data_IF_894099250223
#
_entry.id   IF_894099250223
#
_cell.length_a   1.000
_cell.length_b   1.000
_cell.length_c   1.000
_cell.angle_alpha   90.00
_cell.angle_beta   90.00
_cell.angle_gamma   90.00
#
_symmetry.space_group_name_H-M   'P 1'
#
loop_
_entity.id
_entity.type
_entity.pdbx_description
1 polymer ?
#
# COMPACT_ATOMS: atom_id res chain seq x y z
N UNK A 1 -3.57 -50.98 57.31
CA UNK A 1 -2.20 -50.61 56.19
C UNK A 1 -3.10 -49.09 55.42
N UNK A 2 -3.02 -48.18 55.91
CA UNK A 2 -3.40 -46.96 55.09
C UNK A 2 -2.28 -46.54 54.19
N UNK A 3 -2.88 -46.60 52.86
CA UNK A 3 -2.05 -46.21 51.69
C UNK A 3 -2.54 -44.80 51.51
N UNK A 4 -1.40 -44.22 50.81
CA UNK A 4 -1.67 -42.58 51.07
C UNK A 4 -2.05 -42.03 49.83
N UNK A 5 -3.32 -41.93 50.02
CA UNK A 5 -4.15 -41.00 48.62
C UNK A 5 -3.36 -39.67 48.47
N UNK A 6 -2.07 -39.29 48.24
CA UNK A 6 -1.50 -38.21 47.68
C UNK A 6 -0.30 -38.23 46.61
N UNK A 7 -1.24 -38.04 45.45
CA UNK A 7 -0.15 -37.82 44.36
C UNK A 7 -0.28 -37.57 42.84
N UNK A 8 -1.57 -38.23 42.39
CA UNK A 8 -2.10 -38.51 41.28
C UNK A 8 -2.81 -37.52 40.77
N UNK A 9 -3.90 -36.22 41.65
CA UNK A 9 -4.42 -35.41 41.27
C UNK A 9 -3.34 -34.05 40.58
N UNK A 10 -2.48 -33.83 41.29
CA UNK A 10 -1.70 -32.78 41.25
C UNK A 10 -0.98 -32.76 40.02
N UNK A 11 -0.29 -34.14 39.80
CA UNK A 11 0.40 -34.23 38.05
C UNK A 11 -0.42 -34.52 36.85
N UNK A 12 -1.95 -34.72 37.18
CA UNK A 12 -2.70 -34.64 35.92
C UNK A 12 -3.08 -32.96 35.88
N UNK A 13 -3.39 -32.16 36.46
CA UNK A 13 -3.71 -30.79 36.81
C UNK A 13 -2.41 -29.89 36.24
N UNK A 14 -1.03 -30.15 36.36
CA UNK A 14 0.13 -30.07 36.07
C UNK A 14 0.19 -30.29 34.31
N UNK A 15 -0.33 -30.84 34.25
CA UNK A 15 0.23 -31.72 32.47
C UNK A 15 -0.65 -30.79 31.79
N UNK A 16 -1.99 -30.62 32.63
CA UNK A 16 -3.20 -30.33 31.87
C UNK A 16 -3.31 -28.81 31.48
N UNK A 17 -2.46 -28.14 32.45
CA UNK A 17 -2.19 -26.26 32.69
C UNK A 17 -0.98 -26.15 31.50
N UNK A 18 -0.02 -27.15 31.39
CA UNK A 18 1.31 -27.37 30.42
C UNK A 18 0.59 -27.46 29.14
N UNK A 19 -0.28 -28.17 28.93
CA UNK A 19 -0.61 -28.49 27.43
C UNK A 19 -1.93 -27.76 27.09
N UNK A 20 -2.75 -26.49 28.26
CA UNK A 20 -3.13 -25.10 28.10
C UNK A 20 -2.35 -24.37 27.53
N UNK A 21 -0.51 -23.99 28.11
CA UNK A 21 0.23 -23.29 27.68
C UNK A 21 0.39 -23.49 26.42
N UNK A 22 0.80 -24.62 25.97
CA UNK A 22 0.96 -25.02 24.52
C UNK A 22 0.17 -24.85 23.15
N UNK A 23 -1.28 -24.44 23.98
CA UNK A 23 -2.33 -24.18 23.31
C UNK A 23 -2.50 -22.71 23.06
N UNK A 24 -1.63 -21.93 23.82
CA UNK A 24 -1.60 -20.65 23.68
C UNK A 24 -0.28 -19.83 22.99
N UNK A 25 0.77 -20.58 21.80
CA UNK A 25 1.41 -20.33 21.13
C UNK A 25 0.33 -19.67 20.01
N UNK A 26 0.55 -17.97 20.04
CA UNK A 26 0.03 -16.96 19.47
C UNK A 26 -0.09 -17.05 17.81
N UNK A 27 -1.61 -17.37 17.86
CA UNK A 27 -2.14 -16.88 16.58
C UNK A 27 -1.53 -15.28 16.88
N UNK A 28 -0.31 -15.01 15.78
CA UNK A 28 -0.06 -13.72 16.01
C UNK A 28 -0.97 -12.89 15.31
N UNK A 29 -2.02 -11.64 15.74
CA UNK A 29 -2.80 -11.14 15.75
C UNK A 29 -2.09 -10.81 13.92
N UNK A 30 -2.59 -11.23 12.88
CA UNK A 30 -1.96 -11.16 11.92
C UNK A 30 -2.57 -9.20 11.83
N UNK A 31 -1.35 -8.89 11.35
CA UNK A 31 -1.30 -7.44 11.63
C UNK A 31 -2.36 -6.76 10.36
N UNK A 32 -2.12 -7.56 9.31
CA UNK A 32 -2.21 -6.80 7.47
C UNK A 32 -3.20 -8.38 6.93
N UNK A 33 -4.21 -7.93 6.34
CA UNK A 33 -4.83 -9.14 5.59
C UNK A 33 -4.90 -8.78 3.97
N UNK A 34 -5.05 -9.85 3.76
CA UNK A 34 -5.53 -10.03 2.02
C UNK A 34 -6.51 -10.22 1.93
N UNK A 35 -7.78 -9.62 1.59
CA UNK A 35 -9.21 -9.77 1.57
C UNK A 35 -9.53 -9.94 -0.18
N UNK A 36 -9.40 -11.54 -0.13
CA UNK A 36 -9.62 -11.75 -1.88
C UNK A 36 -11.51 -11.41 -1.82
N UNK A 37 -12.10 -10.84 -3.11
CA UNK A 37 -13.46 -10.20 -3.02
C UNK A 37 -13.89 -10.67 -4.53
N UNK A 38 -14.77 -10.81 -5.64
CA UNK A 38 -15.35 -11.09 -6.97
C UNK A 38 -14.77 -9.89 -7.49
N UNK A 39 -14.97 -8.59 -7.31
CA UNK A 39 -13.90 -7.20 -7.84
C UNK A 39 -12.32 -7.02 -7.33
N UNK A 40 -11.85 -7.55 -7.30
CA UNK A 40 -10.32 -7.90 -7.10
C UNK A 40 -9.51 -8.56 -5.52
N UNK A 41 -8.63 -7.99 -5.35
CA UNK A 41 -8.15 -8.04 -4.30
C UNK A 41 -7.74 -6.79 -3.34
N UNK A 42 -8.30 -7.02 -2.06
CA UNK A 42 -8.05 -5.55 -0.63
C UNK A 42 -7.12 -6.09 0.00
N UNK A 43 -6.10 -4.98 0.39
CA UNK A 43 -5.16 -4.96 1.24
C UNK A 43 -5.63 -4.61 2.47
N UNK A 44 -5.81 -4.19 3.68
CA UNK A 44 -6.45 -4.19 4.81
C UNK A 44 -5.25 -4.44 6.06
N UNK A 45 -4.49 -3.11 5.66
CA UNK A 45 -3.40 -2.64 6.23
C UNK A 45 -3.47 -1.78 7.57
N UNK A 46 -1.93 -2.07 8.26
CA UNK A 46 -2.13 -0.87 9.52
C UNK A 46 -0.42 -0.31 9.32
N UNK A 47 -0.42 0.58 9.24
CA UNK A 47 0.42 1.51 8.90
C UNK A 47 0.09 3.21 9.56
N UNK A 48 1.68 4.19 9.23
CA UNK A 48 1.60 5.36 9.46
C UNK A 48 0.84 6.06 8.17
N UNK A 49 -0.35 6.38 8.49
CA UNK A 49 -0.53 8.12 7.35
C UNK A 49 0.28 9.18 7.62
N UNK A 50 0.69 9.78 6.79
CA UNK A 50 1.41 10.85 6.80
C UNK A 50 0.59 12.15 5.41
N UNK A 51 0.50 13.39 5.66
CA UNK A 51 0.05 14.57 4.60
C UNK A 51 0.29 15.84 5.03
N UNK A 52 1.12 16.27 3.97
CA UNK A 52 1.93 17.87 4.21
C UNK A 52 0.87 18.64 3.74
N UNK A 53 1.10 19.80 3.97
CA UNK A 53 0.18 21.06 3.02
C UNK A 53 0.63 22.18 3.10
N UNK A 54 0.68 23.00 2.36
CA UNK A 54 1.23 24.63 2.61
C UNK A 54 0.14 25.48 1.60
N UNK A 55 -0.34 26.58 2.17
CA UNK A 55 -0.92 27.48 1.88
C UNK A 55 -0.22 28.67 1.71
N UNK A 56 1.10 28.51 1.86
CA UNK A 56 1.61 29.91 1.55
C UNK A 56 1.24 30.26 -0.13
N UNK A 57 1.25 29.69 -1.02
CA UNK A 57 1.26 29.78 -2.10
C UNK A 57 0.00 30.40 -2.38
N UNK A 58 0.31 31.48 -3.37
CA UNK A 58 -1.23 32.65 -3.81
C UNK A 58 -1.72 32.16 -4.69
N UNK A 59 -1.29 30.79 -5.47
CA UNK A 59 -2.54 30.60 -6.85
C UNK A 59 -2.84 29.62 -6.01
N UNK A 60 -3.02 29.04 -4.69
CA UNK A 60 -3.80 28.27 -4.18
C UNK A 60 -4.90 28.61 -3.87
N UNK A 61 -6.18 28.52 -3.67
CA UNK A 61 -7.26 28.81 -2.97
C UNK A 61 -7.59 28.38 -1.64
N UNK A 62 -7.54 29.40 -0.44
CA UNK A 62 -7.75 29.95 1.06
C UNK A 62 -8.30 28.24 1.84
N UNK A 63 -9.31 27.58 1.04
CA UNK A 63 -9.39 26.68 1.71
C UNK A 63 -9.53 25.07 0.98
N UNK A 64 -8.44 25.27 0.47
CA UNK A 64 -7.30 23.79 0.06
C UNK A 64 -6.92 23.00 0.52
N UNK A 65 -6.49 22.52 0.77
CA UNK A 65 -5.38 21.72 1.75
C UNK A 65 -4.29 21.42 0.61
N UNK A 66 -3.55 21.91 -0.30
CA UNK A 66 -2.49 21.65 -1.13
C UNK A 66 -1.69 21.56 -0.79
N UNK A 67 -0.45 20.48 -1.80
CA UNK A 67 0.60 19.96 -1.75
C UNK A 67 1.10 19.42 -0.72
N UNK A 68 0.07 18.00 -0.44
CA UNK A 68 0.88 17.29 -0.14
C UNK A 68 0.10 15.59 -0.13
N UNK A 69 0.88 14.62 -0.77
CA UNK A 69 -0.26 13.68 -1.34
C UNK A 69 -0.79 12.37 0.18
N UNK A 70 -1.26 11.68 -0.12
CA UNK A 70 -1.53 11.12 1.25
C UNK A 70 -0.74 9.91 0.66
N UNK A 71 0.17 9.94 1.67
CA UNK A 71 1.33 9.10 2.09
C UNK A 71 0.68 8.19 2.75
N UNK A 72 0.78 6.80 2.88
CA UNK A 72 0.49 5.56 3.64
C UNK A 72 1.47 4.94 3.45
N UNK A 73 2.85 4.51 5.29
CA UNK A 73 3.62 3.41 5.62
C UNK A 73 3.33 2.49 5.70
N UNK A 74 3.27 1.49 5.27
CA UNK A 74 2.77 -0.07 6.11
C UNK A 74 4.15 -0.23 7.09
N UNK A 75 3.14 -0.71 8.22
CA UNK A 75 3.83 -1.28 9.76
C UNK A 75 5.02 -2.52 8.48
N UNK A 76 4.49 -3.39 7.82
CA UNK A 76 5.30 -4.90 7.68
C UNK A 76 5.93 -3.88 6.29
N UNK A 77 6.40 -4.00 6.79
CA UNK A 77 8.01 -3.89 5.41
C UNK A 77 7.98 -5.04 4.01
N UNK A 78 7.55 -6.23 4.24
CA UNK A 78 7.13 -6.87 3.16
C UNK A 78 6.79 -6.20 1.79
N UNK A 79 5.52 -5.24 2.36
CA UNK A 79 4.55 -5.09 1.03
C UNK A 79 5.51 -3.80 0.59
N UNK A 80 5.24 -3.98 -0.85
CA UNK A 80 6.16 -2.83 -1.40
C UNK A 80 7.46 -2.54 -1.44
N UNK A 81 8.12 -3.34 -0.90
CA UNK A 81 9.68 -3.29 -0.26
C UNK A 81 9.48 -2.19 0.89
N UNK A 82 8.62 -1.94 1.40
CA UNK A 82 8.58 -1.06 2.61
C UNK A 82 8.68 0.57 1.78
N UNK A 83 7.94 0.82 1.01
CA UNK A 83 7.82 2.01 0.15
C UNK A 83 6.78 2.69 0.72
N UNK A 84 6.16 3.82 0.40
CA UNK A 84 5.44 4.41 0.93
C UNK A 84 4.31 4.09 -0.48
N UNK A 85 2.57 3.78 -0.04
CA UNK A 85 2.30 4.06 -0.90
C UNK A 85 1.11 5.52 -0.50
N UNK A 86 1.31 6.11 -2.08
CA UNK A 86 0.28 7.08 -2.85
C UNK A 86 -1.08 6.82 -2.61
N UNK A 87 -1.91 7.28 -0.92
CA UNK A 87 -3.60 6.83 -1.17
C UNK A 87 -4.41 7.76 -2.42
N UNK A 88 -4.68 7.11 -3.28
CA UNK A 88 -5.80 8.01 -4.26
C UNK A 88 -7.04 7.74 -3.72
N UNK A 89 -7.99 8.93 -3.55
CA UNK A 89 -9.25 8.56 -2.87
C UNK A 89 -10.51 8.24 -4.12
N UNK A 90 -10.27 8.35 -5.39
CA UNK A 90 -10.62 8.07 -6.31
C UNK A 90 -9.93 7.56 -7.41
N UNK A 91 -11.20 6.70 -8.09
CA UNK A 91 -10.37 5.87 -9.10
C UNK A 91 -9.29 6.29 -10.40
N UNK A 92 -8.20 6.26 -9.99
CA UNK A 92 -6.63 6.63 -11.23
C UNK A 92 -6.53 5.65 -12.52
N UNK A 93 -5.92 5.88 -13.32
CA UNK A 93 -5.32 5.47 -14.94
C UNK A 93 -4.17 6.13 -14.81
N UNK A 94 -3.04 5.53 -14.72
CA UNK A 94 -1.63 6.57 -14.96
C UNK A 94 -1.34 6.01 -16.39
N UNK A 95 -1.21 4.80 -16.74
CA UNK A 95 -1.00 4.90 -18.19
C UNK A 95 -1.70 4.57 -19.23
N UNK A 96 -3.46 5.31 -18.86
CA UNK A 96 -3.99 5.16 -20.40
C UNK A 96 -4.68 6.46 -19.93
N UNK A 97 -3.24 7.82 -19.78
CA UNK A 97 -3.96 9.21 -20.04
C UNK A 97 -5.57 8.75 -21.11
N UNK A 98 -6.08 9.66 -21.39
CA UNK A 98 -7.62 10.04 -21.59
C UNK A 98 -7.74 11.23 -21.82
N UNK A 99 -7.09 12.17 -22.99
CA UNK A 99 -7.05 13.46 -23.86
C UNK A 99 -8.19 14.01 -23.59
N UNK A 100 -9.51 13.22 -23.37
CA UNK A 100 -10.97 13.98 -23.18
C UNK A 100 -11.43 14.27 -21.67
N UNK A 101 -10.15 14.24 -20.82
CA UNK A 101 -10.63 14.08 -19.02
C UNK A 101 -9.66 15.48 -19.20
N UNK A 102 -11.02 16.10 -18.26
CA UNK A 102 -10.83 18.04 -17.76
C UNK A 102 -9.84 17.51 -16.59
N UNK A 103 -8.53 17.38 -16.48
CA UNK A 103 -7.39 17.05 -15.78
C UNK A 103 -7.59 18.30 -14.32
N UNK A 104 -7.66 19.92 -14.80
CA UNK A 104 -8.56 20.57 -13.71
C UNK A 104 -9.23 19.90 -12.69
N UNK A 105 -10.19 19.42 -13.44
CA UNK A 105 -11.76 18.77 -13.05
C UNK A 105 -11.44 17.88 -12.17
N UNK A 106 -10.24 17.03 -12.70
CA UNK A 106 -9.97 15.44 -11.93
C UNK A 106 -9.09 15.85 -10.73
N UNK A 107 -8.52 16.88 -10.81
CA UNK A 107 -7.50 17.39 -9.74
C UNK A 107 -7.95 18.02 -8.81
N UNK A 108 -9.32 18.64 -8.86
CA UNK A 108 -10.00 19.14 -8.21
C UNK A 108 -11.11 18.59 -7.39
N UNK A 109 -11.61 17.33 -7.86
CA UNK A 109 -12.10 16.15 -7.26
C UNK A 109 -11.52 15.26 -6.51
N UNK A 110 -10.29 15.09 -6.37
CA UNK A 110 -9.19 14.00 -6.34
C UNK A 110 -9.52 15.15 -4.76
N UNK A 111 -8.48 16.09 -4.83
CA UNK A 111 -8.84 17.65 -3.76
C UNK A 111 -9.75 17.39 -2.91
N UNK A 112 -11.05 17.71 -3.13
CA UNK A 112 -12.04 17.40 -2.76
C UNK A 112 -12.51 16.31 -1.83
N UNK A 113 -12.17 15.27 -2.31
CA UNK A 113 -12.68 13.78 -1.52
C UNK A 113 -11.09 13.99 -0.79
N UNK A 114 -9.92 14.40 -0.95
CA UNK A 114 -9.29 14.28 0.06
C UNK A 114 -9.85 15.35 1.20
N UNK A 115 -10.21 16.45 1.45
CA UNK A 115 -10.17 17.23 2.15
C UNK A 115 -11.83 16.06 2.95
N UNK A 116 -13.07 16.04 2.08
CA UNK A 116 -13.54 14.72 2.67
C UNK A 116 -13.26 13.78 3.52
N UNK A 117 -12.32 13.08 3.43
CA UNK A 117 -11.61 11.84 4.00
C UNK A 117 -10.91 12.77 5.50
N UNK A 118 -9.96 13.60 5.38
CA UNK A 118 -9.60 14.06 6.15
C UNK A 118 -10.33 14.81 7.46
N UNK A 119 -11.68 15.18 6.84
CA UNK A 119 -12.65 15.96 7.96
C UNK A 119 -13.38 15.34 8.44
N UNK A 120 -13.83 13.85 7.94
CA UNK A 120 -14.29 12.27 8.23
C UNK A 120 -13.66 11.67 9.42
N UNK A 121 -12.17 11.42 9.00
CA UNK A 121 -11.96 10.75 9.61
C UNK A 121 -10.76 11.60 10.76
N UNK A 122 -10.33 12.79 10.54
CA UNK A 122 -9.14 13.83 11.08
C UNK A 122 -9.79 14.88 12.07
N UNK A 123 -11.02 15.27 12.11
CA UNK A 123 -11.89 16.26 12.16
C UNK A 123 -11.13 17.33 13.16
N UNK A 124 -10.53 17.06 14.11
CA UNK A 124 -9.89 17.88 15.15
C UNK A 124 -8.42 18.14 14.63
N UNK A 125 -7.74 17.64 14.00
CA UNK A 125 -6.61 17.60 13.26
C UNK A 125 -6.93 18.54 12.54
N UNK A 126 -7.66 18.31 11.04
CA UNK A 126 -8.45 19.06 10.09
C UNK A 126 -8.23 20.35 10.74
N UNK A 127 -9.31 20.85 12.16
CA UNK A 127 -9.35 22.13 12.90
C UNK A 127 -7.87 22.64 12.78
N UNK A 128 -7.39 22.13 13.87
CA UNK A 128 -5.77 22.86 13.76
C UNK A 128 -4.78 22.85 12.54
N UNK A 129 -4.88 21.97 11.32
CA UNK A 129 -4.46 22.14 10.15
C UNK A 129 -5.11 23.51 9.53
N UNK A 130 -6.10 24.10 10.03
CA UNK A 130 -6.73 25.41 9.32
C UNK A 130 -5.57 26.39 9.67
N UNK A 131 -5.18 26.57 10.97
CA UNK A 131 -4.37 27.35 11.88
C UNK A 131 -3.00 27.14 11.37
N UNK A 132 -2.35 26.14 10.75
CA UNK A 132 -0.86 26.39 10.58
C UNK A 132 -0.88 26.69 8.71
N UNK A 133 -0.12 27.19 8.29
CA UNK A 133 0.02 27.90 7.64
C UNK A 133 0.86 26.62 6.09
N UNK A 134 2.02 26.11 7.01
CA UNK A 134 2.60 25.02 6.41
C UNK A 134 2.47 23.87 7.40
N UNK A 135 2.42 22.72 7.01
CA UNK A 135 3.05 21.65 8.29
C UNK A 135 2.66 20.12 8.07
N UNK A 136 2.82 19.11 8.59
CA UNK A 136 2.73 17.81 8.12
C UNK A 136 1.55 17.21 9.05
N UNK A 137 0.81 16.41 8.88
CA UNK A 137 0.06 15.77 10.16
C UNK A 137 0.83 13.88 9.63
N UNK A 138 0.84 13.27 10.80
CA UNK A 138 1.36 11.79 10.85
C UNK A 138 0.40 11.23 11.85
N UNK A 139 -0.45 10.01 11.17
CA UNK A 139 -1.26 9.39 12.72
C UNK A 139 -0.97 7.86 12.04
N UNK A 140 -1.12 7.01 13.20
CA UNK A 140 -0.97 5.52 12.78
C UNK A 140 -2.68 5.11 12.97
N UNK A 141 -2.34 4.47 11.37
CA UNK A 141 -4.31 4.09 10.98
C UNK A 141 -4.18 2.28 10.61
N UNK A 142 -5.80 2.30 10.21
CA UNK A 142 -6.04 1.52 9.24
C UNK A 142 -6.41 2.17 7.88
N UNK A 143 -6.01 1.04 6.64
CA UNK A 143 -6.15 1.62 5.47
C UNK A 143 -6.88 0.24 4.83
N UNK A 144 -7.92 0.25 4.19
CA UNK A 144 -8.32 -0.63 3.28
C UNK A 144 -7.80 -0.57 1.64
N UNK A 145 -6.90 -0.52 1.16
CA UNK A 145 -6.40 0.14 -0.18
C UNK A 145 -6.69 -1.25 -1.27
N UNK A 146 -7.08 -0.96 -2.85
CA UNK A 146 -6.88 -1.76 -4.00
C UNK A 146 -6.48 -0.60 -5.24
N UNK A 147 -6.32 -1.90 -5.93
CA UNK A 147 -5.17 -1.66 -7.00
C UNK A 147 -4.33 -0.95 -7.27
N UNK A 148 -3.35 -2.03 -6.29
CA UNK A 148 -2.02 -1.26 -6.04
C UNK A 148 -1.34 -1.38 -7.46
N UNK A 149 -0.59 -0.33 -7.86
CA UNK A 149 -0.11 0.13 -8.74
C UNK A 149 1.43 0.24 -8.86
N UNK A 150 2.59 -0.65 -8.63
CA UNK A 150 4.01 -0.19 -9.17
C UNK A 150 3.88 1.05 -10.42
N UNK A 151 4.50 2.41 -9.85
CA UNK A 151 5.29 2.98 -10.70
C UNK A 151 6.60 3.27 -10.23
N UNK A 152 7.23 3.50 -11.38
CA UNK A 152 8.80 3.29 -11.78
C UNK A 152 9.00 4.92 -12.66
N UNK A 153 9.44 5.88 -12.77
CA UNK A 153 9.91 7.09 -13.37
C UNK A 153 11.64 7.42 -13.36
N UNK A 154 12.24 7.98 -14.29
CA UNK A 154 13.32 7.89 -13.83
C UNK A 154 13.86 7.03 -12.92
N UNK A 155 14.75 7.89 -11.69
CA UNK A 155 15.30 7.14 -10.54
C UNK A 155 14.61 7.02 -9.55
N UNK A 156 13.02 7.11 -9.61
CA UNK A 156 12.06 6.64 -8.95
C UNK A 156 10.78 6.31 -8.55
N UNK A 157 10.79 4.59 -7.94
CA UNK A 157 9.94 3.78 -7.23
C UNK A 157 9.14 4.51 -6.70
N UNK A 158 7.75 4.60 -6.61
CA UNK A 158 6.37 4.64 -5.80
C UNK A 158 5.23 3.33 -6.42
N UNK A 159 4.05 3.10 -5.40
CA UNK A 159 3.18 2.81 -5.39
C UNK A 159 1.61 3.59 -4.98
N UNK A 160 1.15 3.59 -6.41
CA UNK A 160 -0.51 3.62 -5.97
C UNK A 160 -1.41 3.05 -5.62
N UNK A 161 -2.22 3.29 -5.11
CA UNK A 161 -3.72 2.33 -4.93
C UNK A 161 -4.66 3.38 -4.39
N UNK A 162 -6.10 2.75 -5.08
CA UNK A 162 -7.20 3.55 -4.81
C UNK A 162 -7.87 3.12 -3.10
N UNK A 163 -7.69 4.17 -2.53
CA UNK A 163 -8.13 4.10 -0.83
C UNK A 163 -9.91 3.55 -1.05
N UNK A 164 -9.86 2.55 -0.14
CA UNK A 164 -11.55 2.31 0.09
C UNK A 164 -12.27 2.43 1.33
N UNK A 165 -11.07 2.13 2.36
CA UNK A 165 -11.15 3.25 3.43
C UNK A 165 -10.09 3.56 4.58
N UNK A 166 -10.15 4.64 5.62
CA UNK A 166 -8.76 4.59 6.28
C UNK A 166 -10.05 5.05 7.99
N UNK A 167 -9.04 4.53 8.37
CA UNK A 167 -9.42 4.59 10.18
C UNK A 167 -8.18 4.59 11.45
N UNK A 168 -8.82 5.46 11.93
CA UNK A 168 -8.00 5.72 13.42
C UNK A 168 -7.59 4.69 14.26
N UNK A 169 -6.42 4.19 14.68
CA UNK A 169 -6.42 3.23 15.39
C UNK A 169 -6.84 3.92 16.87
N UNK A 170 -7.48 3.53 17.58
CA UNK A 170 -7.68 3.49 19.28
C UNK A 170 -6.70 3.91 19.98
N UNK A 171 -6.64 4.62 20.92
CA UNK A 171 -5.47 4.84 21.96
C UNK A 171 -4.50 5.25 21.31
N UNK A 172 -4.72 5.51 19.83
CA UNK A 172 -3.14 6.24 19.52
C UNK A 172 -3.53 7.47 18.88
N UNK A 173 -2.27 8.46 19.51
CA UNK A 173 -2.29 9.80 19.04
C UNK A 173 -1.71 10.43 17.61
N UNK A 174 -2.03 11.18 17.23
CA UNK A 174 -1.99 11.75 15.67
C UNK A 174 -0.81 13.02 16.19
N UNK A 175 -0.02 13.23 15.26
CA UNK A 175 1.29 14.08 15.86
C UNK A 175 1.19 15.22 14.21
N UNK A 176 0.89 16.52 14.60
CA UNK A 176 0.94 17.60 13.71
C UNK A 176 2.47 18.33 14.11
N UNK A 177 2.67 18.48 13.03
CA UNK A 177 4.41 19.45 13.18
C UNK A 177 3.84 20.65 12.21
N UNK A 178 4.57 21.83 13.01
CA UNK A 178 4.68 22.93 11.97
C UNK A 178 6.07 23.30 11.28
N UNK A 179 5.80 23.09 9.95
CA UNK A 179 6.87 23.50 8.79
C UNK A 179 6.89 25.02 8.91
N UNK A 180 8.77 25.66 8.51
CA UNK A 180 8.77 26.98 8.22
C UNK A 180 8.50 27.18 6.98
N UNK A 181 8.01 28.26 6.77
CA UNK A 181 7.31 28.89 5.53
C UNK A 181 8.79 29.61 4.91
N UNK A 182 9.55 28.96 4.10
CA UNK A 182 10.69 29.73 3.43
C UNK A 182 10.71 31.31 2.79
N UNK A 183 10.84 32.32 2.81
CA UNK A 183 10.62 33.48 2.36
C UNK A 183 10.92 33.03 0.88
N UNK A 184 10.02 33.14 -0.44
CA UNK A 184 10.60 32.70 -1.56
C UNK A 184 11.95 34.16 -1.69
N UNK A 185 12.96 33.53 -2.06
CA UNK A 185 14.47 33.50 -2.83
C UNK A 185 14.53 33.47 -4.21
N UNK A 186 14.41 33.97 -4.88
CA UNK A 186 14.56 34.35 -6.36
C UNK A 186 14.39 33.36 -7.00
N UNK A 187 13.58 32.78 -7.87
CA UNK A 187 13.79 31.56 -8.81
C UNK A 187 14.50 29.98 -8.64
N UNK A 188 13.59 29.04 -8.76
CA UNK A 188 14.36 27.44 -9.18
C UNK A 188 14.49 26.74 -7.65
N UNK A 189 13.83 26.86 -6.88
CA UNK A 189 14.12 26.11 -5.26
C UNK A 189 12.58 25.23 -6.11
N UNK A 190 12.16 24.70 -6.81
CA UNK A 190 11.60 23.53 -6.88
C UNK A 190 10.96 23.24 -5.74
N UNK A 191 10.10 22.65 -5.21
CA UNK A 191 9.34 21.57 -4.03
C UNK A 191 10.68 20.99 -3.65
N UNK A 192 11.46 21.22 -2.50
CA UNK A 192 11.76 20.08 -1.72
C UNK A 192 10.91 19.09 -1.63
N UNK A 193 10.58 18.19 -2.73
CA UNK A 193 9.61 16.74 -2.53
C UNK A 193 10.65 16.31 -1.50
N UNK A 194 9.79 15.46 -0.97
CA UNK A 194 10.06 14.58 0.09
C UNK A 194 11.18 13.67 -0.25
N UNK A 195 12.63 14.10 -0.39
CA UNK A 195 13.47 13.14 -0.94
C UNK A 195 13.29 11.66 -0.80
N UNK A 196 12.29 11.21 -1.43
CA UNK A 196 11.92 9.60 -1.16
C UNK A 196 13.52 8.86 -1.24
N UNK A 197 13.93 8.54 -0.05
CA UNK A 197 15.31 7.91 -0.19
C UNK A 197 15.33 7.21 -0.99
N UNK A 198 16.39 7.28 -1.49
CA UNK A 198 17.44 6.53 -2.39
C UNK A 198 17.01 4.91 -2.12
N UNK A 199 16.25 4.62 -1.96
CA UNK A 199 16.19 3.30 -1.39
C UNK A 199 15.24 2.23 -2.25
N UNK A 200 16.30 1.15 -2.31
CA UNK A 200 16.37 -0.22 -3.64
C UNK A 200 14.82 -0.07 -4.26
N UNK A 201 14.91 -0.39 -5.38
CA UNK A 201 14.06 -0.84 -6.23
C UNK A 201 12.92 -1.70 -6.27
N UNK A 202 11.49 -1.90 -6.98
CA UNK A 202 10.76 -2.60 -6.22
C UNK A 202 11.24 -4.34 -6.18
N UNK A 203 11.20 -5.19 -5.37
CA UNK A 203 12.11 -6.60 -5.72
C UNK A 203 11.03 -6.90 -6.83
N UNK A 204 11.64 -7.45 -8.20
CA UNK A 204 11.34 -7.92 -9.53
C UNK A 204 12.08 -8.89 -9.25
N UNK A 205 10.93 -9.92 -10.04
CA UNK A 205 11.33 -11.65 -10.28
C UNK A 205 10.80 -11.65 -11.42
N UNK A 206 11.94 -12.78 -12.34
CA UNK A 206 11.50 -13.59 -13.42
C UNK A 206 11.02 -14.68 -13.24
N UNK A 207 10.06 -14.83 -14.48
CA UNK A 207 9.19 -16.06 -14.54
C UNK A 207 10.37 -17.17 -14.95
N UNK A 208 10.25 -17.96 -14.04
CA UNK A 208 11.55 -19.08 -14.27
C UNK A 208 10.88 -20.49 -13.98
N UNK A 209 9.82 -21.46 -14.45
CA UNK A 209 9.31 -22.49 -14.67
C UNK A 209 9.50 -23.79 -15.75
N UNK A 210 9.50 -24.53 -15.04
CA UNK A 210 9.88 -25.78 -15.83
C UNK A 210 9.05 -25.93 -16.75
N UNK A 211 7.99 -26.04 -17.43
CA UNK A 211 7.31 -25.76 -18.16
C UNK A 211 7.27 -24.32 -19.27
N UNK A 212 8.21 -23.81 -19.47
CA UNK A 212 8.49 -22.84 -19.89
C UNK A 212 7.51 -21.41 -19.40
N UNK A 213 6.46 -21.17 -18.98
CA UNK A 213 5.29 -20.33 -18.83
C UNK A 213 5.02 -20.65 -16.84
N UNK A 214 4.62 -19.65 -16.59
CA UNK A 214 3.54 -19.29 -15.44
C UNK A 214 2.41 -18.37 -15.96
N UNK A 215 1.52 -18.79 -15.18
CA UNK A 215 0.01 -18.09 -14.78
C UNK A 215 0.00 -17.16 -13.81
N UNK A 216 -0.26 -15.94 -13.53
CA UNK A 216 -0.96 -14.80 -13.01
C UNK A 216 -2.36 -15.47 -12.63
N UNK A 217 -3.00 -15.76 -11.57
CA UNK A 217 -4.13 -16.17 -11.25
C UNK A 217 -5.00 -15.27 -10.56
N UNK A 218 -6.54 -15.30 -10.91
CA UNK A 218 -7.16 -13.98 -9.76
C UNK A 218 -7.17 -14.53 -8.11
N UNK A 219 -6.86 -15.56 -7.93
CA UNK A 219 -6.63 -16.28 -6.62
C UNK A 219 -5.78 -16.93 -6.11
N UNK A 220 -5.11 -17.17 -5.05
CA UNK A 220 -4.02 -18.18 -4.71
C UNK A 220 -4.27 -19.59 -4.92
N UNK A 221 -4.63 -20.02 -5.61
CA UNK A 221 -4.77 -21.73 -6.06
C UNK A 221 -4.73 -21.91 -7.33
N UNK A 222 -4.51 -23.21 -7.55
CA UNK A 222 -4.34 -23.65 -9.09
C UNK A 222 -5.59 -23.93 -10.23
N UNK A 223 -6.58 -23.53 -9.16
CA UNK A 223 -8.11 -23.79 -10.02
C UNK A 223 -8.88 -22.63 -10.06
N UNK A 224 -7.90 -21.78 -9.86
CA UNK A 224 -8.85 -19.99 -10.13
C UNK A 224 -8.41 -19.48 -11.58
N UNK A 225 -9.38 -18.73 -12.28
CA UNK A 225 -8.89 -18.18 -12.89
C UNK A 225 -7.79 -17.86 -13.91
N UNK A 226 -7.15 -17.56 -14.87
CA UNK A 226 -5.87 -17.58 -15.23
C UNK A 226 -6.19 -16.08 -15.78
N UNK A 227 -5.50 -14.99 -15.06
CA UNK A 227 -5.40 -13.94 -15.53
C UNK A 227 -4.54 -13.26 -16.88
N UNK A 228 -3.42 -13.73 -16.87
CA UNK A 228 -2.38 -14.07 -17.43
C UNK A 228 -1.45 -15.01 -17.49
N UNK A 229 -1.48 -15.45 -18.79
CA UNK A 229 -0.18 -16.49 -18.74
C UNK A 229 1.29 -15.45 -19.09
N UNK A 230 2.26 -15.71 -18.96
CA UNK A 230 3.63 -15.28 -19.16
C UNK A 230 4.83 -16.47 -19.27
N UNK A 231 5.47 -16.21 -20.33
CA UNK A 231 6.66 -17.29 -20.72
C UNK A 231 7.17 -17.15 -19.64
N UNK A 232 8.87 -17.85 -19.56
CA UNK A 232 9.83 -17.60 -18.77
C UNK A 232 10.54 -16.46 -19.28
N UNK A 233 11.34 -15.40 -18.15
CA UNK A 233 12.04 -14.03 -18.75
C UNK A 233 11.37 -13.31 -18.69
N UNK A 234 9.94 -13.48 -18.67
CA UNK A 234 9.09 -11.94 -18.03
C UNK A 234 9.45 -11.53 -16.77
N UNK A 235 10.12 -10.08 -16.87
CA UNK A 235 9.97 -9.51 -14.92
C UNK A 235 8.54 -9.10 -14.65
N UNK A 236 8.60 -9.12 -13.60
CA UNK A 236 7.46 -8.69 -12.81
C UNK A 236 7.66 -8.30 -11.56
N UNK A 237 7.18 -6.84 -11.31
CA UNK A 237 6.99 -6.91 -9.73
C UNK A 237 6.61 -7.00 -8.79
N UNK A 238 7.00 -7.59 -7.32
CA UNK A 238 6.30 -7.92 -6.02
C UNK A 238 5.40 -6.70 -5.47
N UNK A 239 4.24 -7.38 -4.91
CA UNK A 239 3.41 -6.42 -4.36
C UNK A 239 3.68 -6.87 -2.70
N UNK A 240 3.15 -8.46 -2.27
CA UNK A 240 3.12 -8.96 -1.16
C UNK A 240 3.20 -10.60 -1.00
N UNK A 241 3.14 -10.83 0.01
CA UNK A 241 3.28 -12.73 -0.08
C UNK A 241 1.86 -12.87 1.10
N UNK A 242 1.64 -14.24 0.10
CA UNK A 242 0.01 -14.74 0.73
C UNK A 242 0.16 -16.33 0.75
N UNK A 243 1.26 -16.80 1.65
CA UNK A 243 1.46 -18.00 2.28
C UNK A 243 2.74 -18.22 1.21
N UNK A 244 2.39 -19.36 -0.36
CA UNK A 244 3.33 -19.84 -1.41
C UNK A 244 3.19 -18.93 -1.98
N UNK A 245 2.56 -18.11 -2.24
CA UNK A 245 1.84 -16.95 -3.23
C UNK A 245 2.73 -15.85 -3.19
N UNK A 246 3.00 -15.16 -4.30
CA UNK A 246 2.97 -13.97 -4.57
C UNK A 246 1.88 -12.90 -5.35
N UNK A 247 1.66 -11.78 -4.41
CA UNK A 247 0.77 -10.82 -5.03
C UNK A 247 1.41 -10.27 -5.64
N UNK A 248 1.33 -10.02 -7.69
CA UNK A 248 2.09 -9.33 -8.13
C UNK A 248 1.56 -8.41 -9.61
N UNK A 249 2.04 -7.35 -10.19
CA UNK A 249 1.83 -6.58 -10.90
C UNK A 249 2.63 -6.60 -12.44
N UNK A 250 1.99 -6.72 -13.20
CA UNK A 250 3.02 -6.90 -14.85
C UNK A 250 2.07 -5.50 -15.72
N UNK A 251 3.01 -4.82 -16.60
CA UNK A 251 2.41 -3.92 -17.08
C UNK A 251 2.65 -4.24 -18.56
N UNK A 252 2.27 -4.47 -19.93
CA UNK A 252 2.19 -5.07 -20.63
C UNK A 252 2.05 -3.71 -21.77
N UNK A 253 3.25 -3.29 -22.19
CA UNK A 253 3.14 -1.94 -23.20
C UNK A 253 3.65 -2.23 -24.54
N UNK A 254 2.29 -1.96 -25.12
CA UNK A 254 2.02 -2.21 -26.30
C UNK A 254 3.28 -1.65 -27.19
N UNK A 255 4.37 -2.64 -28.12
CA UNK A 255 4.95 -1.92 -28.99
C UNK A 255 4.84 -0.13 -30.08
N UNK A 256 5.81 0.08 -29.87
CA UNK A 256 5.59 1.26 -30.58
C UNK A 256 5.31 1.14 -32.18
N UNK A 257 4.94 0.30 -32.65
CA UNK A 257 3.90 -0.07 -34.08
C UNK A 257 2.40 -0.90 -33.71
N UNK A 258 1.44 -0.66 -32.69
CA UNK A 258 0.35 -0.91 -32.22
C UNK A 258 -0.57 0.25 -31.83
N UNK A 259 -0.99 -0.64 -33.05
CA UNK A 259 -2.32 0.79 -32.93
C UNK A 259 -3.05 1.37 -31.50
N UNK A 260 -2.90 0.34 -30.59
CA UNK A 260 -3.23 0.47 -29.01
C UNK A 260 -2.58 1.13 -28.23
N UNK A 261 -2.31 2.31 -27.91
CA UNK A 261 -1.09 3.02 -27.12
C UNK A 261 -1.42 2.64 -25.62
N UNK A 262 -2.50 1.90 -25.53
CA UNK A 262 -3.05 1.54 -24.25
C UNK A 262 -2.09 0.69 -23.69
N UNK A 263 -1.37 0.49 -22.42
CA UNK A 263 -1.14 -0.03 -21.61
C UNK A 263 -1.92 -0.87 -20.70
N UNK A 264 -1.74 -2.50 -20.35
CA UNK A 264 -2.47 -3.32 -20.46
C UNK A 264 -1.48 -3.98 -18.71
N UNK A 265 -2.59 -3.90 -17.48
CA UNK A 265 -2.27 -3.69 -16.43
C UNK A 265 -3.05 -4.84 -15.98
N UNK A 266 -1.98 -5.75 -15.25
CA UNK A 266 -2.63 -7.60 -14.51
C UNK A 266 -1.77 -7.21 -13.19
N UNK A 267 -2.88 -8.17 -12.19
CA UNK A 267 -2.62 -7.92 -10.82
C UNK A 267 -2.81 -9.48 -10.72
N UNK A 268 -2.42 -10.04 -9.82
CA UNK A 268 -2.94 -11.50 -9.47
C UNK A 268 -2.05 -11.84 -8.70
N UNK A 269 -1.90 -13.39 -8.38
CA UNK A 269 -0.78 -14.49 -7.90
C UNK A 269 -0.72 -15.35 -8.31
N UNK A 270 0.80 -15.68 -8.52
CA UNK A 270 1.90 -16.36 -9.14
C UNK A 270 2.47 -17.35 -7.91
N UNK A 271 3.24 -18.66 -8.25
CA UNK A 271 2.92 -19.17 -6.98
C UNK A 271 4.57 -19.36 -6.88
N UNK A 272 5.10 -19.41 -5.74
CA UNK A 272 6.85 -18.87 -5.74
C UNK A 272 7.64 -19.59 -6.17
N UNK A 273 7.43 -21.01 -6.50
CA UNK A 273 7.99 -22.00 -7.00
C UNK A 273 8.79 -21.69 -8.53
N UNK A 274 7.40 -20.38 -9.34
CA UNK A 274 7.94 -20.46 -10.76
C UNK A 274 8.05 -19.04 -10.92
N UNK A 275 9.10 -18.47 -10.02
CA UNK A 275 10.05 -17.36 -9.81
C UNK A 275 11.39 -17.24 -9.64
N UNK A 276 12.59 -16.80 -10.10
CA UNK A 276 13.52 -16.66 -9.17
C UNK A 276 14.06 -15.14 -9.20
N UNK A 277 14.59 -14.65 -8.25
CA UNK A 277 15.23 -13.43 -8.17
C UNK A 277 15.70 -12.87 -9.17
N UNK A 278 15.15 -11.42 -9.92
CA UNK A 278 15.94 -11.08 -10.41
C UNK A 278 17.50 -10.28 -10.81
N UNK A 279 18.00 -10.39 -11.34
CA UNK A 279 19.21 -9.42 -11.01
C UNK A 279 19.66 -8.82 -12.47
N UNK A 280 19.64 -7.69 -12.08
CA UNK A 280 19.90 -6.39 -13.16
C UNK A 280 21.10 -6.25 -13.94
#
# INVERSE_FOLDING_TARGET
>A
MKLKNFKFINVFFCCFLLLISMFSFGQSKKSDEIILTDDGVILNLKGTFKINWDKSDPDVPCSAIEYGEMLFYPDNKDIMNGKAIVLKPRDFDYHNWDESRNAEKEFSDMEKAKVEILKKTFLEEFEKMKKIQKGELQSPVRVKIKKVTPYTECDFTTAYARLIEIKKIDGTKSKITKLKVKKKLDDSDDFDEPHLDEVDDLKKYEISSKDGYANIREKPTTDSKIVLKLNNEAVIKYITKYGDWYYVYFADYPSDTEKEWKVKEYRGFIHKSQLKKYVD
#
